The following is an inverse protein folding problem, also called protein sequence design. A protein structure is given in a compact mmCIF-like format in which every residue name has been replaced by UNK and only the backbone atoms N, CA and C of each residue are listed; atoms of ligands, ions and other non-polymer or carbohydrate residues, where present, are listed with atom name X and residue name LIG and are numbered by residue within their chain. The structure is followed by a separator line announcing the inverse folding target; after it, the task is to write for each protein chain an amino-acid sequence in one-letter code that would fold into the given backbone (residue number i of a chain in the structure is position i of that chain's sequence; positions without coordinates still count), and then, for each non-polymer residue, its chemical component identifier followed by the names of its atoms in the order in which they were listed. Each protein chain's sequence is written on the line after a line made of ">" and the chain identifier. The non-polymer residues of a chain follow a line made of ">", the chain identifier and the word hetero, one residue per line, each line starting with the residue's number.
data_IF_307294854848
#
_entry.id   IF_307294854848
#
_cell.length_a   1.000
_cell.length_b   1.000
_cell.length_c   1.000
_cell.angle_alpha   90.00
_cell.angle_beta   90.00
_cell.angle_gamma   90.00
#
_symmetry.space_group_name_H-M   'P 1'
#
loop_
_entity.id
_entity.type
_entity.pdbx_description
1 polymer ?
#
# COMPACT_ATOMS: atom_id res chain seq x y z
N UNK A 1 -0.95 15.37 61.88
CA UNK A 1 -1.42 14.24 60.53
C UNK A 1 -1.20 15.26 58.95
N UNK A 2 -0.72 16.22 58.98
CA UNK A 2 -1.04 16.52 57.51
C UNK A 2 0.06 16.43 56.65
N UNK A 3 1.12 15.93 57.08
CA UNK A 3 2.88 15.53 56.61
C UNK A 3 2.30 14.47 55.43
N UNK A 4 1.70 13.23 56.38
CA UNK A 4 2.04 11.88 55.58
C UNK A 4 0.82 12.26 54.34
N UNK A 5 0.10 12.75 54.71
CA UNK A 5 -1.40 13.15 53.62
C UNK A 5 -0.96 13.92 52.33
N UNK A 6 0.12 14.89 52.69
CA UNK A 6 0.71 15.35 51.61
C UNK A 6 2.05 14.71 51.11
N UNK A 7 2.37 14.07 51.59
CA UNK A 7 3.42 13.26 50.64
C UNK A 7 2.84 11.75 50.20
N UNK A 8 1.62 11.35 50.49
CA UNK A 8 1.00 10.15 49.84
C UNK A 8 -0.20 11.04 48.78
N UNK A 9 -0.33 12.17 48.77
CA UNK A 9 -0.92 12.94 47.41
C UNK A 9 0.23 13.39 46.36
N UNK A 10 1.26 13.46 46.72
CA UNK A 10 2.62 13.93 45.90
C UNK A 10 3.07 12.78 45.04
N UNK A 11 3.34 11.22 46.12
CA UNK A 11 3.31 10.19 45.74
C UNK A 11 2.22 9.68 44.65
N UNK A 12 0.96 9.81 44.73
CA UNK A 12 -0.49 9.64 43.77
C UNK A 12 -0.02 10.27 42.40
N UNK A 13 0.10 11.45 42.67
CA UNK A 13 0.81 12.76 41.71
C UNK A 13 1.88 12.26 40.56
N UNK A 14 3.04 11.93 41.63
CA UNK A 14 4.22 11.13 40.73
C UNK A 14 3.60 9.96 39.77
N UNK A 15 2.50 8.98 40.44
CA UNK A 15 2.38 7.65 39.88
C UNK A 15 1.56 8.10 38.85
N UNK A 16 0.57 9.06 38.50
CA UNK A 16 -0.71 9.66 37.94
C UNK A 16 0.42 10.09 36.87
N UNK A 17 1.55 10.88 36.83
CA UNK A 17 2.44 11.83 35.68
C UNK A 17 3.49 10.46 35.20
N UNK A 18 3.92 9.26 35.85
CA UNK A 18 4.31 8.24 35.09
C UNK A 18 3.41 8.01 34.38
N UNK A 19 2.70 7.51 34.59
CA UNK A 19 1.35 6.83 34.15
C UNK A 19 1.22 7.48 32.79
N UNK A 20 0.58 8.87 33.03
CA UNK A 20 0.55 9.74 31.85
C UNK A 20 1.85 9.99 31.03
N UNK A 21 2.70 9.51 31.56
CA UNK A 21 4.31 9.56 30.17
C UNK A 21 4.38 7.97 29.82
N UNK A 22 3.78 7.04 30.46
CA UNK A 22 3.48 5.75 30.32
C UNK A 22 2.64 5.42 28.87
N UNK A 23 1.11 5.94 29.15
CA UNK A 23 0.32 5.98 27.88
C UNK A 23 0.57 7.05 26.98
N UNK A 24 1.58 8.25 27.07
CA UNK A 24 2.07 8.69 26.17
C UNK A 24 2.99 7.99 24.99
N UNK A 25 3.51 7.45 26.01
CA UNK A 25 4.62 6.50 25.04
C UNK A 25 4.19 4.92 24.39
N UNK A 26 3.19 5.02 24.58
CA UNK A 26 2.03 3.80 24.17
C UNK A 26 1.57 4.24 23.33
N UNK A 27 1.19 5.63 23.07
CA UNK A 27 0.18 6.08 21.73
C UNK A 27 0.96 6.08 21.10
N UNK A 28 1.92 7.16 21.36
CA UNK A 28 3.07 7.25 20.20
C UNK A 28 3.32 6.08 19.53
N UNK A 29 3.94 4.60 20.13
CA UNK A 29 4.95 3.78 19.58
C UNK A 29 3.46 3.30 18.83
N UNK A 30 2.39 3.07 18.88
CA UNK A 30 0.93 2.60 18.02
C UNK A 30 1.12 3.73 16.70
N UNK A 31 0.97 4.90 16.87
CA UNK A 31 0.94 5.81 15.81
C UNK A 31 2.18 5.87 14.64
N UNK A 32 3.35 5.34 15.42
CA UNK A 32 4.56 4.90 14.77
C UNK A 32 4.39 3.90 13.97
N UNK A 33 3.67 2.81 14.44
CA UNK A 33 3.56 1.46 13.50
C UNK A 33 2.40 2.15 12.96
N UNK A 34 1.47 2.52 12.88
CA UNK A 34 0.38 3.04 12.08
C UNK A 34 1.13 4.23 10.46
N UNK A 35 1.50 4.94 11.20
CA UNK A 35 2.05 5.65 9.82
C UNK A 35 3.43 5.03 9.30
N UNK A 36 3.91 4.04 9.44
CA UNK A 36 4.96 3.14 9.04
C UNK A 36 4.07 1.54 7.65
N UNK A 37 2.64 1.69 8.20
CA UNK A 37 2.22 0.86 7.42
C UNK A 37 0.86 1.65 6.82
N UNK A 38 0.73 2.91 6.63
CA UNK A 38 0.21 3.57 6.22
C UNK A 38 0.94 4.06 4.75
N UNK A 39 2.66 4.30 5.52
CA UNK A 39 3.85 4.63 4.04
C UNK A 39 3.78 3.31 3.45
N UNK A 40 3.88 2.29 3.66
CA UNK A 40 4.18 0.87 3.03
C UNK A 40 2.52 1.11 2.12
N UNK A 41 1.52 1.22 2.70
CA UNK A 41 0.42 1.49 1.74
C UNK A 41 0.04 2.20 0.77
N UNK A 42 1.02 3.53 0.92
CA UNK A 42 1.14 4.58 -0.14
C UNK A 42 1.72 4.81 -0.88
N UNK A 43 2.94 3.65 -1.17
CA UNK A 43 3.96 3.69 -1.73
C UNK A 43 3.81 2.28 -2.79
N UNK A 44 2.36 1.47 -2.19
CA UNK A 44 2.10 0.61 -3.60
C UNK A 44 1.21 0.89 -4.44
N UNK A 45 0.25 1.87 -3.46
CA UNK A 45 -0.59 2.49 -4.68
C UNK A 45 0.00 3.81 -5.28
N UNK A 46 1.02 4.40 -5.31
CA UNK A 46 2.18 5.32 -5.89
C UNK A 46 2.91 4.46 -7.24
N UNK A 47 3.00 3.62 -6.73
CA UNK A 47 4.13 2.64 -7.75
C UNK A 47 3.07 1.97 -8.55
N UNK A 48 1.82 1.55 -8.67
CA UNK A 48 0.95 0.75 -9.27
C UNK A 48 0.65 2.04 -10.30
N UNK A 49 0.47 3.11 -9.83
CA UNK A 49 -0.23 4.39 -11.13
C UNK A 49 0.48 4.87 -12.02
N UNK A 50 1.70 4.64 -11.93
CA UNK A 50 3.00 4.90 -12.33
C UNK A 50 3.36 3.29 -13.59
N UNK A 51 3.51 2.61 -13.25
CA UNK A 51 3.07 1.10 -13.93
C UNK A 51 2.40 1.13 -14.72
N UNK A 52 0.66 1.88 -14.88
CA UNK A 52 -0.10 1.14 -15.36
C UNK A 52 -0.10 2.40 -16.76
N UNK A 53 0.71 3.54 -15.80
CA UNK A 53 0.62 4.53 -17.98
C UNK A 53 1.47 4.50 -18.51
N UNK A 54 3.01 3.73 -18.14
CA UNK A 54 3.73 3.31 -19.03
C UNK A 54 3.02 1.39 -19.55
N UNK A 55 2.84 1.12 -19.08
CA UNK A 55 2.29 -0.70 -19.20
C UNK A 55 1.38 0.02 -20.13
N UNK A 56 0.62 1.23 -20.56
CA UNK A 56 -0.64 1.01 -21.39
C UNK A 56 -0.41 1.72 -22.67
N UNK A 57 0.75 2.64 -22.75
CA UNK A 57 1.37 3.06 -23.49
C UNK A 57 2.27 1.88 -24.42
N UNK A 58 2.67 1.29 -23.46
CA UNK A 58 3.84 0.33 -24.71
C UNK A 58 2.26 -1.25 -25.01
N UNK A 59 1.89 -1.17 -24.12
CA UNK A 59 0.53 -2.29 -24.65
C UNK A 59 -0.42 -1.89 -25.41
N UNK A 60 -0.70 -0.65 -25.69
CA UNK A 60 -1.28 0.03 -26.92
C UNK A 60 -0.61 0.51 -28.17
N UNK A 61 1.09 0.65 -27.78
CA UNK A 61 1.84 0.69 -29.15
C UNK A 61 2.14 -1.16 -29.42
N UNK A 62 2.07 -1.65 -28.96
CA UNK A 62 2.44 -3.37 -28.87
C UNK A 62 1.20 -3.71 -29.50
N UNK A 63 -0.21 -3.73 -29.53
CA UNK A 63 -1.71 -3.97 -30.47
C UNK A 63 -1.79 -3.22 -31.06
N UNK A 64 -1.39 -2.26 -31.04
CA UNK A 64 -1.27 -1.53 -32.62
C UNK A 64 -0.56 -2.27 -33.68
N UNK A 65 1.03 -2.00 -33.40
CA UNK A 65 1.92 -2.81 -34.44
C UNK A 65 1.90 -4.16 -34.63
N UNK A 66 1.09 -5.18 -33.75
CA UNK A 66 0.92 -6.80 -34.12
C UNK A 66 -0.03 -6.78 -34.58
N UNK A 67 -1.15 -5.96 -34.32
CA UNK A 67 -2.35 -6.01 -35.15
C UNK A 67 -2.12 -5.62 -36.93
N UNK A 68 -1.53 -4.22 -36.60
CA UNK A 68 -1.13 -4.02 -38.44
C UNK A 68 -0.31 -5.58 -38.77
N UNK A 69 0.87 -6.24 -38.05
CA UNK A 69 1.47 -6.88 -38.60
C UNK A 69 0.63 -8.05 -38.98
N UNK A 70 -0.17 -8.45 -38.22
CA UNK A 70 -0.73 -9.82 -38.36
C UNK A 70 -1.97 -9.85 -39.83
N UNK A 71 -2.87 -8.45 -39.55
CA UNK A 71 -2.88 -8.29 -41.05
C UNK A 71 -2.15 -8.41 -42.14
N UNK A 72 -0.90 -7.63 -42.32
CA UNK A 72 -0.06 -7.95 -43.15
C UNK A 72 0.84 -8.63 -43.49
N UNK A 73 0.94 -9.64 -42.68
CA UNK A 73 1.79 -11.27 -43.04
C UNK A 73 0.25 -12.46 -43.02
N UNK A 74 -0.72 -11.83 -42.66
CA UNK A 74 -1.79 -12.78 -42.44
C UNK A 74 -1.44 -14.01 -41.82
N UNK A 75 -0.90 -14.02 -40.77
CA UNK A 75 -0.62 -15.08 -39.64
C UNK A 75 -1.16 -14.49 -38.50
N UNK A 76 -1.92 -15.00 -37.64
CA UNK A 76 -2.86 -14.61 -37.01
C UNK A 76 -1.96 -15.39 -35.52
N UNK A 77 -0.48 -15.94 -35.81
CA UNK A 77 0.54 -16.01 -34.23
C UNK A 77 1.21 -15.17 -33.88
N UNK A 78 1.22 -13.89 -34.41
CA UNK A 78 1.69 -12.54 -34.40
C UNK A 78 1.08 -11.79 -33.05
N UNK A 79 -0.36 -12.25 -32.82
CA UNK A 79 -1.19 -11.82 -31.81
C UNK A 79 -0.89 -12.74 -30.59
N UNK A 80 0.00 -13.88 -30.56
CA UNK A 80 0.25 -14.74 -29.74
C UNK A 80 1.18 -13.86 -28.42
N UNK A 81 1.84 -13.28 -28.02
CA UNK A 81 2.62 -12.65 -27.18
C UNK A 81 1.32 -11.21 -26.54
N UNK A 82 0.30 -11.03 -27.20
CA UNK A 82 -0.91 -9.73 -26.36
C UNK A 82 -1.37 -10.65 -25.44
N UNK A 83 -1.97 -12.07 -25.19
CA UNK A 83 -2.65 -12.74 -24.32
C UNK A 83 -1.67 -12.66 -23.19
N UNK A 84 -0.50 -13.43 -22.93
CA UNK A 84 0.54 -13.17 -21.76
C UNK A 84 0.28 -11.73 -21.37
N UNK A 85 0.66 -10.62 -21.92
CA UNK A 85 0.54 -9.39 -22.30
C UNK A 85 -0.96 -8.72 -21.11
N UNK A 86 -1.84 -9.04 -21.59
CA UNK A 86 -3.64 -8.77 -21.44
C UNK A 86 -3.19 -9.81 -19.88
N UNK A 87 -2.57 -10.64 -19.94
CA UNK A 87 -2.90 -11.36 -18.33
C UNK A 87 -2.16 -11.01 -17.01
N UNK A 88 -1.11 -10.30 -17.42
CA UNK A 88 -0.07 -9.76 -16.61
C UNK A 88 -0.67 -7.69 -15.96
N UNK A 89 -1.16 -7.71 -17.22
CA UNK A 89 -2.25 -6.28 -17.43
C UNK A 89 -3.36 -6.13 -16.27
N UNK A 90 -3.93 -7.29 -16.28
CA UNK A 90 -5.16 -7.58 -15.88
C UNK A 90 -4.72 -8.08 -14.20
N UNK A 91 -4.13 -8.63 -14.35
CA UNK A 91 -3.18 -8.96 -12.44
C UNK A 91 -2.69 -7.76 -12.19
N UNK A 92 -2.33 -6.93 -12.78
CA UNK A 92 -1.63 -5.77 -12.02
C UNK A 92 -2.43 -4.83 -11.87
N UNK A 93 -3.68 -4.18 -12.81
CA UNK A 93 -4.94 -3.84 -12.78
C UNK A 93 -5.39 -3.94 -11.51
N UNK A 94 -5.63 -5.33 -10.88
CA UNK A 94 -6.41 -5.52 -9.81
C UNK A 94 -5.58 -5.25 -8.70
N UNK A 95 -4.10 -5.57 -8.60
CA UNK A 95 -3.25 -5.43 -7.65
C UNK A 95 -3.24 -3.98 -7.32
N UNK A 96 -3.80 -2.67 -8.35
CA UNK A 96 -3.39 -1.48 -7.96
C UNK A 96 -5.02 -1.05 -7.83
N UNK A 97 -5.98 -1.32 -8.22
CA UNK A 97 -7.00 -1.05 -7.84
C UNK A 97 -8.18 -2.00 -7.18
N UNK A 98 -8.14 -3.11 -6.48
CA UNK A 98 -8.22 -4.11 -6.46
C UNK A 98 -8.38 -4.23 -4.75
N UNK A 99 -9.19 -4.48 -3.97
CA UNK A 99 -9.30 -4.63 -2.39
C UNK A 99 -8.33 -5.83 -2.21
N UNK A 100 -8.04 -6.43 -3.39
CA UNK A 100 -7.71 -8.09 -2.82
C UNK A 100 -6.02 -8.33 -1.92
N UNK A 101 -5.23 -7.46 -2.35
CA UNK A 101 -4.04 -6.97 -1.37
C UNK A 101 -5.12 -6.97 0.21
N UNK A 102 -6.05 -5.83 0.59
CA UNK A 102 -6.77 -5.89 1.78
C UNK A 102 -7.86 -7.43 1.94
N UNK A 103 -7.85 -8.16 1.30
CA UNK A 103 -8.79 -9.69 1.43
C UNK A 103 -7.66 -10.31 2.17
N UNK A 104 -6.82 -10.79 1.39
CA UNK A 104 -5.60 -11.95 1.48
C UNK A 104 -4.87 -11.78 3.19
N UNK A 105 -4.54 -10.25 3.37
CA UNK A 105 -3.80 -9.75 4.63
C UNK A 105 -4.78 -9.70 5.55
N UNK A 106 -6.23 -10.34 5.51
CA UNK A 106 -7.02 -10.05 6.42
C UNK A 106 -6.73 -9.83 7.91
#
# INVERSE_FOLDING_TARGET
>A
MGFVFSKSMNENLKAQQEFMLMNSRLQLERQLLMQNQMRERQTVHAWTREFLKYLGMFFGLAAVGLTAGAIKKKQPGILLPIVPLIFVFAYQYDMGYGTLLQRIKG
#
